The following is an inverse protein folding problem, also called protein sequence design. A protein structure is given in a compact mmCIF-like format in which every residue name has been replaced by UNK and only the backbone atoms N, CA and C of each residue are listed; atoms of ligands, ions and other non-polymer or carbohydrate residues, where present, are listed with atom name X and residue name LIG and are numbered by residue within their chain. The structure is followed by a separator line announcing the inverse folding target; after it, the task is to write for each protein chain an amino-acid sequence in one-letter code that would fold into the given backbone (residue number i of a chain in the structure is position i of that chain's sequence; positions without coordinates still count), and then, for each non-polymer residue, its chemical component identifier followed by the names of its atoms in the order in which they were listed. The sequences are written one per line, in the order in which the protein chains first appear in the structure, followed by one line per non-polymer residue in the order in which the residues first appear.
data_IF_576763316049
#
_entry.id   IF_576763316049
#
_cell.length_a   1.000
_cell.length_b   1.000
_cell.length_c   1.000
_cell.angle_alpha   90.00
_cell.angle_beta   90.00
_cell.angle_gamma   90.00
#
_symmetry.space_group_name_H-M   'P 1'
#
loop_
_entity.id
_entity.type
_entity.pdbx_description
1 polymer ?
#
# COMPACT_ATOMS: atom_id res chain seq x y z
N UNK A 1 -17.42 8.27 1.94
CA UNK A 1 -17.84 6.69 2.55
C UNK A 1 -16.65 6.77 4.00
N UNK A 2 -15.48 6.23 3.96
CA UNK A 2 -15.07 5.67 5.13
C UNK A 2 -15.43 7.41 6.13
N UNK A 3 -15.16 8.56 5.70
CA UNK A 3 -15.32 10.07 6.29
C UNK A 3 -16.83 9.89 7.12
N UNK A 4 -17.60 9.71 5.89
CA UNK A 4 -18.87 9.85 6.06
C UNK A 4 -19.85 8.83 7.09
N UNK A 5 -18.90 7.51 7.08
CA UNK A 5 -19.19 6.51 7.90
C UNK A 5 -18.97 6.39 9.55
N UNK A 6 -17.89 7.25 9.70
CA UNK A 6 -17.42 7.87 10.57
C UNK A 6 -18.08 9.09 11.49
N UNK A 7 -19.01 10.34 10.57
CA UNK A 7 -19.45 11.47 10.32
C UNK A 7 -18.30 12.06 10.99
N UNK A 8 -17.38 12.79 10.23
CA UNK A 8 -15.59 13.56 10.07
C UNK A 8 -15.97 14.16 8.48
N UNK A 9 -15.52 15.22 8.90
CA UNK A 9 -14.98 16.39 7.92
C UNK A 9 -13.66 15.65 6.98
N UNK A 10 -13.72 15.58 5.34
CA UNK A 10 -12.84 15.24 4.99
C UNK A 10 -12.21 16.49 3.89
N UNK A 11 -11.04 16.48 4.43
CA UNK A 11 -10.33 17.26 3.62
C UNK A 11 -9.67 16.56 2.67
N UNK A 12 -9.20 16.75 1.20
CA UNK A 12 -8.71 16.43 -0.13
C UNK A 12 -7.97 17.36 -0.49
N UNK A 13 -7.08 17.07 -1.22
CA UNK A 13 -5.61 17.78 -2.28
C UNK A 13 -5.22 17.05 -3.05
N UNK A 14 -5.24 17.10 -4.24
CA UNK A 14 -4.41 16.44 -5.41
C UNK A 14 -2.93 16.66 -4.79
N UNK A 15 -2.38 15.59 -5.39
CA UNK A 15 -0.68 15.61 -5.31
C UNK A 15 -0.41 16.01 -6.44
N UNK A 16 0.45 17.51 -6.60
CA UNK A 16 0.75 18.15 -7.56
C UNK A 16 2.59 17.11 -7.99
N UNK A 17 3.09 17.95 -6.73
CA UNK A 17 3.94 17.32 -6.65
C UNK A 17 4.85 15.51 -7.14
N UNK A 18 5.81 15.69 -6.59
CA UNK A 18 7.24 14.26 -7.28
C UNK A 18 7.58 14.20 -5.62
N UNK A 19 7.96 12.75 -5.49
CA UNK A 19 8.48 12.56 -3.95
C UNK A 19 10.65 12.80 -5.11
N UNK A 20 10.64 14.49 -4.86
CA UNK A 20 12.46 14.79 -5.06
C UNK A 20 12.70 14.42 -3.98
N UNK A 21 12.83 14.82 -2.91
CA UNK A 21 13.51 14.94 -1.52
C UNK A 21 13.34 13.31 -0.89
N UNK A 22 14.26 12.23 -1.18
CA UNK A 22 14.09 11.49 -0.75
C UNK A 22 15.11 11.14 -0.22
N UNK A 23 15.46 12.06 0.90
CA UNK A 23 17.09 12.01 1.65
C UNK A 23 16.10 11.78 3.59
N UNK A 24 17.12 11.20 4.01
CA UNK A 24 16.83 11.22 5.75
C UNK A 24 16.12 12.30 6.25
N UNK A 25 16.75 13.38 6.02
CA UNK A 25 16.43 14.53 6.74
C UNK A 25 15.90 15.43 5.50
N UNK A 26 14.68 15.57 5.34
CA UNK A 26 13.78 16.04 4.77
C UNK A 26 13.74 17.70 4.88
N UNK A 27 14.14 18.59 3.69
CA UNK A 27 13.83 19.53 3.65
C UNK A 27 12.60 20.33 2.41
N UNK A 28 12.20 21.37 2.50
CA UNK A 28 11.01 21.97 1.83
C UNK A 28 11.56 22.42 0.45
N UNK A 29 11.40 21.84 -0.37
CA UNK A 29 11.49 21.44 -1.86
C UNK A 29 10.82 21.40 -2.60
N UNK A 30 10.94 23.10 -3.71
CA UNK A 30 9.95 22.82 -4.46
C UNK A 30 9.57 21.80 -5.59
N UNK A 31 8.34 21.93 -5.56
CA UNK A 31 7.66 20.61 -6.63
C UNK A 31 7.69 19.49 -5.83
N UNK A 32 7.98 19.33 -4.82
CA UNK A 32 7.72 17.99 -4.08
C UNK A 32 6.91 17.96 -3.42
N UNK A 33 5.77 16.36 -3.02
CA UNK A 33 4.50 16.20 -2.75
C UNK A 33 4.46 15.84 -1.19
N UNK A 34 5.30 16.56 -0.55
CA UNK A 34 5.32 16.74 0.66
C UNK A 34 4.71 18.44 0.78
N UNK A 35 5.10 19.44 0.33
CA UNK A 35 4.77 20.15 0.53
C UNK A 35 3.01 20.43 -0.05
N UNK A 36 2.54 19.55 -1.06
CA UNK A 36 1.10 19.66 -0.84
C UNK A 36 0.17 19.34 0.52
N UNK A 37 1.05 18.12 1.58
CA UNK A 37 0.84 17.91 2.21
C UNK A 37 0.83 19.12 3.05
N UNK A 38 1.61 19.63 3.09
CA UNK A 38 1.97 20.66 4.19
C UNK A 38 0.62 21.91 3.65
N UNK A 39 0.21 22.26 2.88
CA UNK A 39 -0.83 22.95 2.32
C UNK A 39 -2.12 22.52 2.80
N UNK A 40 -2.15 21.08 2.24
CA UNK A 40 -3.57 20.53 2.71
C UNK A 40 -3.61 20.86 4.83
N UNK A 41 -2.38 20.61 5.38
CA UNK A 41 -2.81 20.74 6.82
C UNK A 41 -2.63 22.35 7.60
N UNK A 42 -2.20 22.88 6.42
CA UNK A 42 -1.97 24.24 7.08
C UNK A 42 -3.62 24.70 6.75
N UNK A 43 -4.15 24.43 5.52
CA UNK A 43 -5.44 24.38 5.42
C UNK A 43 -6.62 24.03 6.46
N UNK A 44 -6.48 22.55 6.92
CA UNK A 44 -6.73 22.25 7.88
C UNK A 44 -7.03 23.10 9.48
N UNK A 45 -5.77 23.47 9.83
CA UNK A 45 -5.38 24.39 10.47
C UNK A 45 -5.96 25.54 10.80
N UNK A 46 -6.42 26.32 9.49
CA UNK A 46 -7.06 27.51 9.29
C UNK A 46 -8.46 27.20 9.74
N UNK A 47 -8.92 26.16 9.62
CA UNK A 47 -10.32 26.02 9.38
C UNK A 47 -10.26 25.35 10.70
N UNK A 48 -9.68 24.83 11.70
CA UNK A 48 -9.87 24.13 12.66
C UNK A 48 -8.80 24.34 14.14
N UNK A 49 -8.87 25.85 14.20
CA UNK A 49 -7.73 26.50 15.16
C UNK A 49 -7.06 25.85 16.31
N UNK A 50 -8.36 24.66 16.81
CA UNK A 50 -8.06 24.01 18.50
C UNK A 50 -7.57 22.81 17.81
N UNK A 51 -6.64 22.59 16.80
CA UNK A 51 -6.02 20.93 16.18
C UNK A 51 -4.57 21.75 16.67
N UNK A 52 -4.31 20.42 16.93
CA UNK A 52 -2.97 20.24 18.08
C UNK A 52 -1.85 19.26 17.42
N UNK A 53 -2.25 18.47 16.87
CA UNK A 53 -1.76 17.45 16.06
C UNK A 53 -1.94 16.77 15.29
N UNK A 54 -1.48 15.78 14.67
CA UNK A 54 -1.56 15.24 13.36
C UNK A 54 -1.44 13.62 13.39
N UNK A 55 -2.11 12.85 13.75
CA UNK A 55 -2.11 11.11 13.66
C UNK A 55 -1.58 10.51 12.25
N UNK A 56 -0.80 9.76 12.29
CA UNK A 56 -0.39 8.98 11.53
C UNK A 56 -0.33 7.68 11.10
N UNK A 57 -0.59 6.91 10.08
CA UNK A 57 -0.59 5.27 9.80
C UNK A 57 0.87 4.88 9.54
N UNK A 58 1.91 5.43 9.98
CA UNK A 58 3.10 5.03 9.15
C UNK A 58 3.39 3.23 10.09
N UNK A 59 3.67 2.63 9.88
CA UNK A 59 4.44 1.43 11.09
C UNK A 59 5.47 1.34 10.82
N UNK A 60 6.62 0.95 9.95
CA UNK A 60 7.69 1.13 9.37
C UNK A 60 8.74 1.69 8.45
N UNK A 61 7.42 2.37 7.84
CA UNK A 61 8.18 3.33 6.60
C UNK A 61 8.54 4.43 7.30
N UNK A 62 9.93 4.71 7.65
CA UNK A 62 10.77 5.86 8.00
C UNK A 62 10.93 7.45 7.54
N UNK A 63 11.18 7.11 5.80
CA UNK A 63 10.30 7.87 4.87
C UNK A 63 8.90 8.62 4.95
N UNK A 64 8.25 8.11 5.07
CA UNK A 64 6.08 8.68 5.59
C UNK A 64 6.55 9.12 6.85
N UNK A 65 7.31 9.15 8.13
CA UNK A 65 6.97 9.22 9.25
C UNK A 65 7.71 10.53 8.83
N UNK A 66 9.24 11.16 8.81
CA UNK A 66 10.03 12.03 8.89
C UNK A 66 9.42 13.12 8.41
N UNK A 67 8.42 12.76 7.00
CA UNK A 67 7.76 13.61 5.97
C UNK A 67 6.42 14.60 6.73
N UNK A 68 5.79 14.00 7.80
CA UNK A 68 4.83 13.88 8.66
C UNK A 68 5.60 14.89 9.48
N UNK A 69 6.66 14.20 10.05
CA UNK A 69 6.84 15.27 11.19
C UNK A 69 7.15 16.79 10.61
N UNK A 70 8.13 17.08 9.46
CA UNK A 70 8.92 18.35 8.73
C UNK A 70 7.19 18.72 8.90
N UNK A 71 6.58 18.45 8.09
CA UNK A 71 5.42 19.55 8.00
C UNK A 71 4.34 19.47 9.38
N UNK A 72 4.55 19.05 10.24
CA UNK A 72 3.95 19.43 12.16
C UNK A 72 4.96 19.92 12.44
N UNK A 73 6.18 20.20 12.36
CA UNK A 73 6.99 20.33 13.02
C UNK A 73 6.76 22.19 12.51
N UNK A 74 6.83 22.59 11.16
CA UNK A 74 6.56 23.90 10.65
C UNK A 74 5.16 24.44 10.68
N UNK A 75 4.24 23.66 10.61
CA UNK A 75 2.89 24.43 11.12
C UNK A 75 2.86 24.40 12.88
N UNK A 76 3.71 23.87 13.41
CA UNK A 76 3.43 23.54 15.48
C UNK A 76 2.37 23.21 15.70
N UNK A 77 2.37 21.38 14.84
CA UNK A 77 1.33 20.93 15.29
C UNK A 77 2.35 19.33 16.07
N UNK A 78 1.97 18.70 16.38
CA UNK A 78 2.71 17.29 17.33
C UNK A 78 2.28 16.26 16.10
N UNK A 79 3.10 15.32 15.75
CA UNK A 79 3.02 14.24 15.27
C UNK A 79 2.83 13.05 16.13
N UNK A 80 1.64 12.49 16.17
CA UNK A 80 0.94 11.28 16.24
C UNK A 80 1.67 9.68 16.14
N UNK A 81 2.32 9.26 15.86
CA UNK A 81 2.73 8.13 14.73
C UNK A 81 2.96 6.76 15.85
N UNK A 82 1.87 6.32 16.68
CA UNK A 82 2.21 5.67 17.58
C UNK A 82 1.99 4.20 17.09
N UNK A 83 2.11 4.00 15.77
CA UNK A 83 1.97 2.36 15.13
C UNK A 83 3.64 2.19 14.46
N UNK A 84 4.19 3.27 14.78
CA UNK A 84 5.55 3.03 14.17
C UNK A 84 7.41 2.00 15.31
N UNK A 85 7.74 1.28 14.60
CA UNK A 85 7.86 0.17 14.59
C UNK A 85 7.91 -0.64 15.95
N UNK A 86 6.54 -0.64 16.09
CA UNK A 86 5.73 -1.65 16.58
C UNK A 86 5.46 -3.46 15.88
N UNK A 87 5.79 -4.31 16.78
CA UNK A 87 5.59 -5.38 15.87
C UNK A 87 4.39 -6.03 15.07
N UNK A 88 4.85 -5.93 14.18
CA UNK A 88 4.15 -5.97 12.82
C UNK A 88 2.80 -7.29 13.33
N UNK A 89 3.49 -8.31 13.79
CA UNK A 89 2.44 -9.35 14.24
C UNK A 89 1.77 -9.15 15.21
N UNK A 90 2.08 -8.85 16.29
CA UNK A 90 1.13 -8.40 17.16
C UNK A 90 0.23 -6.93 16.92
N UNK A 91 0.66 -6.26 16.49
CA UNK A 91 0.28 -4.93 15.89
C UNK A 91 -1.19 -5.40 14.97
N UNK A 92 -0.78 -6.76 13.76
CA UNK A 92 -2.01 -7.16 13.41
C UNK A 92 -2.91 -8.00 13.86
N UNK A 93 -2.84 -8.59 14.97
CA UNK A 93 -3.90 -9.17 15.83
C UNK A 93 -4.78 -8.03 16.76
N UNK A 94 -3.93 -7.13 17.37
CA UNK A 94 -4.47 -6.01 17.96
C UNK A 94 -5.62 -5.48 16.91
N UNK A 95 -5.59 -4.83 15.67
CA UNK A 95 -6.11 -4.69 14.71
C UNK A 95 -7.75 -5.90 14.49
N UNK A 96 -7.32 -6.74 14.30
CA UNK A 96 -8.04 -8.03 14.16
C UNK A 96 -9.26 -7.95 15.61
N UNK A 97 -8.45 -8.05 16.65
CA UNK A 97 -9.15 -8.87 18.24
C UNK A 97 -10.11 -6.64 18.47
N UNK A 98 -9.58 -6.10 17.95
CA UNK A 98 -10.49 -4.00 17.76
C UNK A 98 -11.24 -4.33 17.26
N UNK A 99 -11.93 -5.34 16.37
CA UNK A 99 -12.99 -5.03 15.09
C UNK A 99 -12.44 -4.43 14.29
N UNK A 100 -11.19 -4.41 13.63
CA UNK A 100 -11.32 -3.87 12.36
C UNK A 100 -11.73 -4.97 11.09
N UNK A 101 -12.37 -4.58 10.84
CA UNK A 101 -13.20 -5.03 8.93
C UNK A 101 -12.57 -4.68 8.09
N UNK A 102 -11.43 -5.13 8.04
CA UNK A 102 -11.01 -4.54 6.36
C UNK A 102 -10.67 -6.11 5.69
N UNK A 103 -11.22 -5.72 4.25
CA UNK A 103 -10.88 -6.20 3.26
C UNK A 103 -9.59 -6.40 2.27
N UNK A 104 -8.78 -7.05 1.70
CA UNK A 104 -8.02 -7.34 0.70
C UNK A 104 -8.16 -6.83 -0.32
N UNK A 105 -7.77 -5.50 -1.32
CA UNK A 105 -8.08 -4.97 -2.27
C UNK A 105 -7.14 -5.20 -3.33
N UNK A 106 -5.66 -5.16 -2.95
CA UNK A 106 -4.57 -5.77 -3.57
C UNK A 106 -3.69 -6.87 -3.22
N UNK A 107 -3.00 -7.72 -4.10
CA UNK A 107 -2.14 -8.60 -3.61
C UNK A 107 -1.11 -8.35 -4.93
N UNK A 108 0.08 -8.63 -3.89
CA UNK A 108 1.94 -8.54 -4.57
C UNK A 108 2.70 -9.53 -3.98
N UNK A 109 2.74 -10.59 -3.57
CA UNK A 109 3.51 -11.20 -2.59
C UNK A 109 3.28 -12.63 -2.86
N UNK A 110 4.54 -12.98 -2.92
CA UNK A 110 4.69 -14.66 -2.94
C UNK A 110 3.47 -15.39 -2.01
N UNK A 111 2.60 -16.14 -2.28
CA UNK A 111 1.47 -17.02 -1.92
C UNK A 111 0.68 -16.36 -1.65
N UNK A 112 0.17 -15.14 -1.91
CA UNK A 112 -1.12 -13.93 -1.85
C UNK A 112 -1.27 -13.97 -3.37
N UNK A 113 -2.20 -14.80 -3.39
CA UNK A 113 -3.01 -15.01 -5.07
C UNK A 113 -4.47 -14.14 -5.09
N UNK A 114 -4.88 -13.68 -6.57
CA UNK A 114 -6.39 -13.89 -6.31
C UNK A 114 -7.54 -14.24 -5.40
N UNK A 115 -7.18 -15.41 -5.34
CA UNK A 115 -7.97 -15.85 -3.95
C UNK A 115 -8.36 -14.82 -2.88
N UNK A 116 -6.99 -14.50 -2.39
CA UNK A 116 -7.22 -13.63 -1.01
C UNK A 116 -8.01 -12.12 -1.43
N UNK A 117 -7.82 -11.85 -2.52
CA UNK A 117 -8.96 -10.44 -2.70
C UNK A 117 -10.23 -10.64 -2.59
N UNK A 118 -10.76 -9.38 -1.70
CA UNK A 118 -12.06 -9.76 -0.83
C UNK A 118 -12.34 -10.46 0.76
N UNK A 119 -10.85 -11.17 0.57
CA UNK A 119 -10.82 -11.70 2.50
C UNK A 119 -10.30 -10.76 3.06
N UNK A 120 -11.31 -10.81 4.72
CA UNK A 120 -10.68 -9.69 5.47
C UNK A 120 -9.23 -10.29 6.15
N UNK A 121 -8.69 -9.23 7.13
CA UNK A 121 -7.53 -9.61 7.59
C UNK A 121 -7.82 -10.66 8.75
N UNK A 122 -8.69 -10.96 9.45
CA UNK A 122 -9.15 -12.34 10.36
C UNK A 122 -8.89 -13.60 9.29
N UNK A 123 -9.42 -13.27 7.59
CA UNK A 123 -9.23 -14.71 6.85
C UNK A 123 -7.52 -15.45 6.60
N UNK A 124 -7.49 -13.66 6.61
CA UNK A 124 -5.84 -14.22 6.17
C UNK A 124 -4.87 -13.92 6.97
N UNK A 125 -4.91 -13.80 8.14
CA UNK A 125 -3.89 -13.45 8.93
C UNK A 125 -3.25 -14.89 9.56
N UNK A 126 -3.39 -16.17 9.41
CA UNK A 126 -2.91 -17.22 9.53
C UNK A 126 -2.05 -17.92 8.25
N UNK A 127 -2.34 -17.18 6.95
CA UNK A 127 -1.37 -17.15 5.99
C UNK A 127 -0.86 -16.35 6.04
N UNK A 128 -0.31 -14.57 6.78
CA UNK A 128 0.39 -13.52 6.31
C UNK A 128 1.62 -14.22 7.80
N UNK A 129 0.67 -15.43 8.80
CA UNK A 129 1.96 -15.61 9.60
C UNK A 129 2.83 -16.40 9.31
N UNK A 130 2.34 -17.41 8.01
CA UNK A 130 3.15 -18.32 7.84
C UNK A 130 4.01 -17.75 6.79
N UNK A 131 3.56 -16.97 5.57
CA UNK A 131 4.17 -16.36 4.88
C UNK A 131 5.34 -15.34 5.10
N UNK A 132 4.88 -14.74 6.13
CA UNK A 132 6.64 -13.93 7.22
C UNK A 132 7.48 -14.59 7.52
N UNK A 133 7.20 -15.94 8.36
CA UNK A 133 8.01 -17.01 8.57
C UNK A 133 8.83 -17.59 7.83
N UNK A 134 8.18 -17.85 6.51
CA UNK A 134 8.76 -18.71 4.84
C UNK A 134 9.89 -17.53 4.47
N UNK A 135 9.32 -16.43 4.43
CA UNK A 135 9.59 -15.83 3.25
C UNK A 135 9.70 -14.01 3.67
N UNK A 136 9.37 -13.84 4.88
CA UNK A 136 10.22 -12.29 5.38
C UNK A 136 8.82 -11.81 4.74
N UNK A 137 7.63 -12.07 4.50
CA UNK A 137 6.52 -10.84 4.19
C UNK A 137 6.06 -9.98 4.98
N UNK A 138 5.85 -9.03 4.80
CA UNK A 138 5.44 -7.83 5.90
C UNK A 138 3.99 -8.23 6.38
N UNK A 139 3.52 -8.91 7.61
CA UNK A 139 2.21 -9.00 8.11
C UNK A 139 1.27 -7.75 8.07
N UNK A 140 1.54 -6.61 8.10
CA UNK A 140 1.04 -5.81 7.86
C UNK A 140 1.09 -4.87 6.83
N UNK A 141 1.68 -5.51 5.36
CA UNK A 141 1.82 -5.35 4.12
C UNK A 141 2.93 -3.55 3.81
N UNK A 142 3.41 -3.34 4.69
CA UNK A 142 4.60 -2.33 4.81
C UNK A 142 5.65 -2.31 3.69
N UNK A 143 5.63 -3.57 3.11
CA UNK A 143 6.41 -4.01 1.93
C UNK A 143 5.74 -3.93 0.46
N UNK A 144 4.36 -3.47 0.64
CA UNK A 144 3.45 -3.78 -0.79
C UNK A 144 2.54 -4.85 -0.96
N UNK A 145 2.89 -5.54 -0.02
CA UNK A 145 2.62 -7.18 -0.64
C UNK A 145 1.14 -7.44 -0.69
N UNK A 146 0.14 -6.33 0.07
CA UNK A 146 -1.31 -5.95 0.13
C UNK A 146 -1.46 -4.84 -0.08
N UNK A 147 -2.35 -4.21 -0.16
CA UNK A 147 -3.16 -3.15 0.45
C UNK A 147 -4.92 -3.55 0.43
N UNK A 148 -5.60 -2.73 1.31
CA UNK A 148 -6.65 -3.01 2.33
C UNK A 148 -7.80 -1.99 2.08
N UNK A 149 -9.07 -2.58 2.58
CA UNK A 149 -10.08 -1.63 2.40
C UNK A 149 -11.08 -1.82 3.70
N UNK A 150 -11.28 -0.69 4.63
CA UNK A 150 -12.03 -1.30 5.70
C UNK A 150 -13.44 -1.00 5.24
N UNK A 151 -14.19 -2.02 5.47
CA UNK A 151 -15.63 -1.86 5.82
C UNK A 151 -16.21 -1.39 6.88
N UNK A 152 -15.66 -2.19 8.12
CA UNK A 152 -16.16 -1.66 9.33
C UNK A 152 -14.90 -1.44 10.29
N UNK A 153 -15.25 -0.84 11.33
CA UNK A 153 -14.81 -0.72 12.65
C UNK A 153 -15.70 0.16 13.35
N UNK A 154 -15.58 -0.04 15.31
CA UNK A 154 -16.09 0.53 16.57
C UNK A 154 -15.90 1.89 16.34
N UNK A 155 -15.29 2.44 15.56
CA UNK A 155 -15.24 3.73 14.72
C UNK A 155 -16.96 4.11 14.30
N UNK A 156 -16.96 3.34 13.49
CA UNK A 156 -17.67 3.51 12.19
C UNK A 156 -19.55 3.50 13.14
N UNK A 157 -19.77 4.77 12.54
CA UNK A 157 -21.38 4.63 12.95
C UNK A 157 -22.46 3.66 12.01
N UNK A 158 -21.78 4.29 10.63
CA UNK A 158 -22.79 2.59 9.15
C UNK A 158 -21.60 2.35 8.79
N UNK A 159 -21.75 0.96 8.54
CA UNK A 159 -21.07 -0.11 7.59
C UNK A 159 -21.04 -0.11 6.22
N UNK A 160 -19.72 -0.20 5.69
CA UNK A 160 -19.77 -0.17 4.10
C UNK A 160 -20.06 -1.50 3.55
N UNK A 161 -20.76 -1.39 1.85
CA UNK A 161 -21.79 -3.07 1.94
C UNK A 161 -20.34 -2.86 0.78
N UNK A 162 -20.18 -4.00 -0.09
CA UNK A 162 -19.67 -3.97 -1.55
C UNK A 162 -20.94 -4.67 -1.83
N UNK A 163 -21.54 -3.63 -3.07
CA UNK A 163 -22.16 -4.28 -3.69
C UNK A 163 -21.60 -5.18 -5.30
N UNK A 164 -20.94 -4.49 -5.76
CA UNK A 164 -20.12 -5.20 -6.70
C UNK A 164 -19.05 -4.58 -6.73
N UNK A 165 -17.98 -5.42 -7.37
CA UNK A 165 -16.44 -5.75 -7.66
C UNK A 165 -16.14 -6.36 -8.44
N UNK A 166 -15.10 -6.25 -9.06
CA UNK A 166 -14.11 -6.81 -9.96
C UNK A 166 -12.60 -7.21 -9.92
N UNK A 167 -12.19 -8.53 -10.25
CA UNK A 167 -11.05 -8.65 -10.61
C UNK A 167 -10.26 -8.37 -11.41
N UNK A 168 -9.45 -7.77 -11.75
CA UNK A 168 -8.23 -6.94 -12.33
C UNK A 168 -7.20 -7.45 -12.29
N UNK A 169 -5.71 -7.75 -13.01
CA UNK A 169 -4.46 -8.45 -13.41
C UNK A 169 -3.81 -7.33 -13.56
N UNK A 170 -2.31 -7.03 -13.11
CA UNK A 170 -1.61 -6.14 -13.88
C UNK A 170 -0.23 -6.93 -13.76
N UNK A 171 0.43 -6.71 -14.65
CA UNK A 171 1.62 -7.27 -14.85
C UNK A 171 2.60 -5.71 -14.93
N UNK A 172 3.64 -5.97 -14.23
CA UNK A 172 4.23 -4.65 -13.99
C UNK A 172 5.61 -4.81 -15.13
N UNK A 173 4.95 -4.72 -16.85
CA UNK A 173 5.81 -5.47 -17.92
C UNK A 173 6.11 -3.62 -18.64
N UNK A 174 7.47 -3.63 -18.04
CA UNK A 174 7.93 -1.74 -18.78
C UNK A 174 8.31 -2.58 -20.57
N UNK A 175 6.88 -2.88 -21.21
CA UNK A 175 7.03 -2.79 -22.74
C UNK A 175 6.42 -1.36 -22.91
N UNK A 176 7.31 -0.40 -23.49
CA UNK A 176 7.07 0.29 -24.49
C UNK A 176 6.19 -0.14 -25.34
N UNK A 177 4.81 -0.06 -25.60
CA UNK A 177 3.80 -0.83 -26.46
C UNK A 177 4.31 -1.21 -27.82
N UNK A 178 4.46 -2.49 -27.44
CA UNK A 178 5.10 -3.73 -28.65
C UNK A 178 3.68 -3.80 -28.74
N UNK A 179 2.81 -3.72 -30.04
CA UNK A 179 1.62 -4.35 -30.64
C UNK A 179 2.12 -5.64 -31.18
N UNK A 180 2.46 -6.78 -30.59
CA UNK A 180 2.62 -7.98 -31.38
C UNK A 180 1.86 -8.47 -32.57
N UNK A 181 1.83 -7.78 -33.58
CA UNK A 181 1.29 -8.35 -34.87
C UNK A 181 2.47 -9.67 -35.08
N UNK A 182 1.52 -11.03 -34.56
CA UNK A 182 2.65 -12.08 -35.11
C UNK A 182 2.77 -11.75 -36.86
N UNK A 183 4.04 -11.95 -37.26
CA UNK A 183 4.25 -12.14 -38.73
C UNK A 183 3.74 -13.82 -38.92
N UNK A 184 3.67 -14.34 -39.65
CA UNK A 184 3.08 -15.66 -40.12
C UNK A 184 4.69 -16.13 -40.76
N UNK A 185 5.81 -16.26 -39.99
CA UNK A 185 6.80 -17.43 -40.38
C UNK A 185 6.87 -18.28 -41.15
N UNK A 186 6.44 -18.53 -42.57
CA UNK A 186 6.56 -20.05 -43.01
C UNK A 186 8.25 -20.55 -43.16
N UNK A 187 8.39 -21.68 -42.17
CA UNK A 187 9.56 -22.28 -41.77
C UNK A 187 11.04 -21.74 -41.41
N UNK A 188 11.35 -22.21 -40.42
CA UNK A 188 12.52 -21.78 -39.75
C UNK A 188 13.09 -23.05 -39.24
N UNK A 189 15.02 -22.96 -40.05
CA UNK A 189 15.48 -24.19 -39.36
C UNK A 189 16.13 -23.85 -37.94
N UNK A 190 16.50 -24.57 -37.00
CA UNK A 190 17.45 -24.34 -35.74
C UNK A 190 18.92 -24.76 -35.94
N UNK A 191 19.53 -23.79 -35.36
CA UNK A 191 21.53 -24.40 -34.94
C UNK A 191 21.36 -24.18 -34.08
N UNK A 192 22.51 -24.77 -33.62
CA UNK A 192 22.77 -25.45 -31.98
C UNK A 192 23.55 -23.70 -31.40
N UNK A 193 23.35 -23.29 -30.39
CA UNK A 193 23.89 -22.39 -29.76
C UNK A 193 25.07 -23.07 -29.00
N UNK A 194 26.02 -22.46 -28.65
CA UNK A 194 27.34 -23.21 -28.14
C UNK A 194 26.72 -22.42 -26.32
N UNK A 195 27.11 -22.95 -25.67
CA UNK A 195 27.25 -23.04 -24.08
C UNK A 195 28.55 -22.25 -23.48
N UNK A 196 27.78 -21.16 -22.75
CA UNK A 196 28.73 -20.20 -22.11
C UNK A 196 28.30 -20.87 -20.34
N UNK A 197 29.15 -20.86 -19.87
CA UNK A 197 29.07 -20.49 -18.09
C UNK A 197 29.16 -19.44 -17.77
N UNK A 198 27.76 -19.34 -16.89
CA UNK A 198 27.59 -18.40 -16.24
C UNK A 198 27.98 -19.15 -14.14
N UNK A 199 28.81 -18.10 -13.68
CA UNK A 199 29.54 -18.41 -12.64
C UNK A 199 28.63 -17.49 -11.14
N UNK A 200 27.61 -17.71 -10.60
CA UNK A 200 27.26 -17.86 -9.61
C UNK A 200 28.09 -17.30 -8.31
N UNK A 201 27.83 -15.75 -8.06
CA UNK A 201 28.00 -15.05 -6.76
C UNK A 201 26.66 -14.72 -5.98
N UNK A 202 26.45 -15.56 -4.83
CA UNK A 202 25.09 -15.57 -4.25
C UNK A 202 25.99 -14.96 -2.98
N UNK A 203 25.27 -13.69 -2.48
CA UNK A 203 24.93 -13.01 -1.37
C UNK A 203 23.97 -13.16 -1.39
N UNK A 204 23.54 -13.50 -0.15
CA UNK A 204 22.11 -13.40 0.62
C UNK A 204 21.76 -12.57 1.24
N UNK A 205 21.45 -11.36 0.72
CA UNK A 205 20.53 -10.17 1.81
C UNK A 205 19.12 -10.67 1.95
N UNK A 206 18.65 -10.64 3.00
CA UNK A 206 17.00 -11.42 3.11
C UNK A 206 16.49 -10.39 2.48
N UNK A 207 16.30 -10.05 1.35
CA UNK A 207 15.00 -9.27 0.57
C UNK A 207 14.23 -9.77 1.07
N UNK A 208 13.09 -9.03 1.32
CA UNK A 208 11.31 -9.16 1.33
C UNK A 208 11.02 -9.28 0.00
N UNK A 209 10.26 -10.41 -0.26
CA UNK A 209 9.66 -10.66 -1.43
C UNK A 209 8.57 -9.89 -1.86
N UNK A 210 8.62 -9.38 -2.32
CA UNK A 210 7.21 -8.38 -2.62
C UNK A 210 7.60 -8.90 -4.50
N UNK A 211 6.57 -8.39 -4.96
CA UNK A 211 6.02 -8.91 -6.51
C UNK A 211 5.68 -7.16 -6.99
N UNK A 212 5.27 -6.08 -6.24
CA UNK A 212 5.23 -5.14 -6.82
C UNK A 212 6.20 -4.37 -7.64
N UNK A 213 7.64 -4.74 -7.12
CA UNK A 213 8.83 -4.35 -8.02
C UNK A 213 9.41 -5.25 -9.20
N UNK A 214 8.81 -6.62 -9.20
CA UNK A 214 9.37 -7.17 -10.07
C UNK A 214 8.19 -7.39 -11.59
N UNK A 215 8.98 -7.26 -12.57
CA UNK A 215 7.96 -7.01 -13.97
C UNK A 215 7.08 -8.24 -14.43
N UNK A 216 7.61 -9.30 -14.00
CA UNK A 216 6.82 -10.32 -14.49
C UNK A 216 5.84 -10.98 -13.59
N UNK A 217 5.95 -10.91 -12.09
CA UNK A 217 5.03 -11.54 -11.31
C UNK A 217 3.92 -10.56 -11.32
N UNK A 218 2.32 -11.08 -11.83
CA UNK A 218 1.25 -10.79 -11.43
C UNK A 218 1.07 -9.73 -10.15
N UNK A 219 0.28 -8.32 -10.31
CA UNK A 219 -0.51 -7.74 -8.87
C UNK A 219 -1.70 -8.43 -9.23
N UNK A 220 -2.19 -8.20 -8.40
CA UNK A 220 -4.21 -8.49 -8.62
C UNK A 220 -4.88 -7.34 -7.94
N UNK A 221 -5.70 -6.82 -8.05
CA UNK A 221 -6.76 -5.96 -7.70
C UNK A 221 -8.03 -6.33 -7.54
N UNK A 222 -8.33 -5.97 -6.78
CA UNK A 222 -9.94 -5.94 -6.03
C UNK A 222 -10.49 -4.88 -6.75
N UNK A 223 -11.02 -4.34 -7.73
CA UNK A 223 -11.82 -2.60 -8.04
C UNK A 223 -13.10 -3.02 -7.61
N UNK A 224 -13.27 -1.73 -6.43
CA UNK A 224 -14.64 -1.91 -6.08
C UNK A 224 -15.84 -0.86 -6.73
N UNK A 225 -16.32 -1.23 -7.17
CA UNK A 225 -17.28 -0.79 -8.38
C UNK A 225 -18.18 0.32 -7.65
N UNK A 226 -18.94 -0.37 -7.07
CA UNK A 226 -20.56 -0.09 -6.14
C UNK A 226 -20.37 -0.36 -4.57
N UNK A 227 -20.43 0.66 -3.88
CA UNK A 227 -20.40 0.50 -2.39
C UNK A 227 -21.44 1.56 -1.78
N UNK A 228 -22.18 1.14 -0.93
CA UNK A 228 -22.85 1.20 -0.23
C UNK A 228 -23.24 1.63 1.52
N UNK A 229 -23.53 2.81 1.77
CA UNK A 229 -23.66 2.75 3.60
C UNK A 229 -24.68 2.61 4.19
N UNK A 230 -24.79 1.35 5.34
CA UNK A 230 -25.42 0.52 5.71
C UNK A 230 -25.72 0.58 7.41
N UNK A 231 -26.67 0.87 8.05
CA UNK A 231 -26.64 0.99 9.50
C UNK A 231 -25.92 -0.25 9.71
N UNK A 232 -25.62 -0.03 10.97
CA UNK A 232 -25.52 -1.27 12.01
C UNK A 232 -26.24 -2.27 12.92
#
# INVERSE_FOLDING_TARGET
MIAEAMELPLYRREIKGKPLNQDFDYSPTAGDEVEDLYELLKTVKEHHPSVQGVSAGAILSSYQKLRVEDVCKRLNLTPLCYLWERDQKELLREMISSGLDAVLVKVAAIGLDKKHLGMTLSEVESTLDRLHSHYGVHPCGEGGEYETFVLDCPLFHKRILIEESEVSIRYNVYFHRIILTYPVIPSARLKKKREQKVQNHRKLARTTVTHQDDPIAPVHYLRLSKLRLVDK
#
